data_IF_313723809244
#
_entry.id   IF_313723809244
#
_cell.length_a   1.000
_cell.length_b   1.000
_cell.length_c   1.000
_cell.angle_alpha   90.00
_cell.angle_beta   90.00
_cell.angle_gamma   90.00
#
_symmetry.space_group_name_H-M   'P 1'
#
loop_
_entity.id
_entity.type
_entity.pdbx_description
1 polymer ?
#
# COMPACT_ATOMS: atom_id res chain seq x y z
N UNK A 1 0.21 6.07 -22.40
CA UNK A 1 -1.61 6.85 -21.94
C UNK A 1 -1.02 8.18 -21.13
N UNK A 2 -0.50 9.35 -21.60
CA UNK A 2 -0.44 10.10 -19.98
C UNK A 2 -0.64 11.52 -21.02
N UNK A 3 -0.39 11.79 -22.02
CA UNK A 3 0.25 13.46 -22.77
C UNK A 3 -1.34 14.05 -23.29
N UNK A 4 -2.08 13.06 -23.30
CA UNK A 4 -3.34 13.12 -24.31
C UNK A 4 -4.29 13.77 -23.80
N UNK A 5 -4.28 13.78 -22.20
CA UNK A 5 -4.93 14.47 -21.40
C UNK A 5 -4.78 15.36 -21.46
N UNK A 6 -3.41 16.04 -20.67
CA UNK A 6 -3.26 17.41 -20.64
C UNK A 6 -3.06 18.34 -21.77
N UNK A 7 -3.31 17.86 -23.05
CA UNK A 7 -3.41 18.18 -24.33
C UNK A 7 -4.41 19.59 -24.48
N UNK A 8 -5.77 19.08 -23.83
CA UNK A 8 -6.78 19.90 -23.86
C UNK A 8 -6.90 20.41 -22.36
N UNK A 9 -6.41 20.87 -21.44
CA UNK A 9 -6.21 21.77 -20.67
C UNK A 9 -5.85 22.93 -21.06
N UNK A 10 -5.85 24.51 -20.36
CA UNK A 10 -5.00 25.48 -20.66
C UNK A 10 -3.81 25.30 -20.06
N UNK A 11 -3.35 25.93 -20.84
CA UNK A 11 -1.35 25.71 -20.94
C UNK A 11 -0.92 26.38 -19.59
N UNK A 12 -1.15 27.17 -19.65
CA UNK A 12 -0.66 27.83 -17.67
C UNK A 12 -1.54 26.99 -16.77
N UNK A 13 -2.25 26.50 -16.57
CA UNK A 13 -2.82 25.57 -15.57
C UNK A 13 -1.78 24.22 -16.01
N UNK A 14 -1.69 23.46 -16.85
CA UNK A 14 -0.43 22.78 -16.89
C UNK A 14 1.26 22.99 -17.28
N UNK A 15 1.54 23.98 -17.24
CA UNK A 15 3.14 24.90 -16.40
C UNK A 15 3.16 24.25 -15.30
N UNK A 16 2.38 25.43 -14.40
CA UNK A 16 2.25 25.27 -13.25
C UNK A 16 2.50 23.75 -12.69
N UNK A 17 1.45 23.07 -13.06
CA UNK A 17 1.39 21.78 -12.54
C UNK A 17 2.70 21.01 -12.93
N UNK A 18 3.54 21.34 -13.86
CA UNK A 18 4.33 20.16 -14.67
C UNK A 18 5.86 20.51 -13.36
N UNK A 19 5.84 22.57 -13.01
CA UNK A 19 6.41 22.63 -12.49
C UNK A 19 6.53 22.15 -10.80
N UNK A 20 5.14 22.22 -10.37
CA UNK A 20 5.27 21.20 -9.16
C UNK A 20 5.68 20.36 -9.38
N UNK A 21 5.71 18.99 -10.25
CA UNK A 21 5.91 18.05 -10.34
C UNK A 21 7.12 18.08 -10.21
N UNK A 22 7.74 18.73 -10.68
CA UNK A 22 10.07 18.46 -11.33
C UNK A 22 10.41 18.96 -9.98
N UNK A 23 9.56 20.22 -9.22
CA UNK A 23 10.17 20.49 -7.91
C UNK A 23 10.22 19.20 -6.85
N UNK A 24 8.33 18.18 -6.71
CA UNK A 24 8.46 16.98 -5.85
C UNK A 24 9.47 16.12 -6.31
N UNK A 25 9.42 16.10 -7.29
CA UNK A 25 10.77 14.89 -8.08
C UNK A 25 11.77 15.03 -7.52
N UNK A 26 12.30 16.54 -7.48
CA UNK A 26 13.70 16.25 -7.24
C UNK A 26 14.12 16.70 -5.77
N UNK A 27 12.80 16.53 -4.63
CA UNK A 27 12.85 16.69 -3.24
C UNK A 27 12.76 15.16 -2.81
N UNK A 28 11.87 14.40 -3.51
CA UNK A 28 11.63 13.20 -2.90
C UNK A 28 11.61 11.85 -3.65
N UNK A 29 13.00 11.57 -3.64
CA UNK A 29 13.37 10.59 -4.95
C UNK A 29 12.95 9.04 -4.03
N UNK A 30 13.16 9.27 -2.64
CA UNK A 30 12.67 7.67 -2.63
C UNK A 30 11.24 7.51 -2.55
N UNK A 31 10.35 8.18 -2.54
CA UNK A 31 8.60 8.23 -2.77
C UNK A 31 8.39 8.73 -4.05
N UNK A 32 9.07 9.34 -4.43
CA UNK A 32 8.64 9.76 -6.14
C UNK A 32 7.82 8.54 -6.81
N UNK A 33 8.05 7.63 -7.26
CA UNK A 33 7.89 6.56 -7.86
C UNK A 33 5.58 5.89 -7.05
N UNK A 34 6.37 6.29 -5.68
CA UNK A 34 5.11 5.46 -5.10
C UNK A 34 4.15 6.88 -4.07
N UNK A 35 4.28 7.15 -3.55
CA UNK A 35 3.25 8.59 -2.70
C UNK A 35 3.20 9.59 -3.74
N UNK A 36 4.17 9.79 -4.13
CA UNK A 36 4.00 10.87 -5.33
C UNK A 36 3.27 10.60 -6.52
N UNK A 37 3.39 9.83 -7.21
CA UNK A 37 2.82 9.09 -8.30
C UNK A 37 1.29 9.09 -7.59
N UNK A 38 0.91 9.24 -6.48
CA UNK A 38 -0.79 9.37 -6.15
C UNK A 38 -1.25 10.94 -6.13
N UNK A 39 -0.35 11.33 -5.61
CA UNK A 39 -0.76 12.78 -5.24
C UNK A 39 -1.05 13.48 -6.79
N UNK A 40 0.08 13.38 -7.59
CA UNK A 40 0.48 13.82 -8.96
C UNK A 40 -1.21 13.06 -9.95
N UNK A 41 -1.57 11.76 -9.77
CA UNK A 41 -2.85 11.58 -10.21
C UNK A 41 -4.10 12.03 -10.21
N UNK A 42 -4.49 12.36 -8.76
CA UNK A 42 -4.96 12.95 -7.73
C UNK A 42 -5.49 14.47 -8.56
N UNK A 43 -4.47 15.40 -8.78
CA UNK A 43 -4.46 16.64 -8.43
C UNK A 43 -4.41 16.64 -10.40
N UNK A 44 -4.14 16.00 -11.16
CA UNK A 44 -4.60 15.56 -12.54
C UNK A 44 -5.67 15.20 -13.06
N UNK A 45 -6.78 14.33 -12.26
CA UNK A 45 -7.97 14.45 -11.93
C UNK A 45 -8.38 15.51 -11.83
N UNK A 46 -8.12 16.36 -10.42
CA UNK A 46 -8.99 17.25 -10.17
C UNK A 46 -8.69 18.57 -11.43
N UNK A 47 -7.45 18.87 -12.27
CA UNK A 47 -7.24 19.53 -13.16
C UNK A 47 -7.91 19.13 -14.33
N UNK A 48 -8.58 17.94 -14.39
CA UNK A 48 -9.59 17.56 -15.42
C UNK A 48 -10.98 17.78 -15.38
N UNK A 49 -11.24 17.63 -13.89
CA UNK A 49 -12.65 18.22 -13.55
C UNK A 49 -12.67 19.79 -13.23
N UNK A 50 -11.61 20.36 -13.11
CA UNK A 50 -11.70 22.17 -13.09
C UNK A 50 -12.10 22.31 -14.11
N UNK A 51 -11.33 22.07 -15.44
CA UNK A 51 -11.59 22.97 -16.40
C UNK A 51 -12.59 22.56 -17.30
N UNK A 52 -13.10 21.09 -16.79
CA UNK A 52 -14.64 21.02 -17.26
C UNK A 52 -15.96 21.92 -16.69
N UNK A 53 -15.55 22.28 -15.29
CA UNK A 53 -16.67 22.40 -14.56
C UNK A 53 -16.51 23.92 -14.46
N UNK A 54 -15.18 24.68 -14.52
CA UNK A 54 -15.17 26.11 -14.68
C UNK A 54 -14.28 26.79 -15.64
N UNK A 55 -14.79 26.00 -17.14
CA UNK A 55 -14.61 26.82 -18.40
C UNK A 55 -13.22 27.53 -18.26
N UNK A 56 -11.86 26.50 -17.99
CA UNK A 56 -10.92 27.21 -18.39
C UNK A 56 -10.15 28.16 -17.11
N UNK A 57 -10.75 28.59 -15.98
CA UNK A 57 -9.77 29.57 -15.46
C UNK A 57 -8.84 29.13 -14.85
N UNK A 58 -7.90 30.49 -14.57
CA UNK A 58 -6.71 29.80 -14.22
C UNK A 58 -6.67 29.61 -12.32
N UNK A 59 -6.00 28.72 -12.33
CA UNK A 59 -5.76 28.13 -10.82
C UNK A 59 -5.36 28.95 -10.22
N UNK A 60 -4.03 30.13 -10.35
CA UNK A 60 -3.85 30.99 -9.43
C UNK A 60 -4.42 32.09 -9.65
N UNK A 61 -5.61 32.37 -10.91
CA UNK A 61 -6.18 33.86 -10.71
C UNK A 61 -6.96 34.42 -9.48
N UNK A 62 -6.78 35.59 -9.34
CA UNK A 62 -7.41 36.35 -7.98
C UNK A 62 -8.57 35.33 -7.34
N UNK A 63 -10.10 35.55 -8.42
CA UNK A 63 -11.34 35.33 -8.29
C UNK A 63 -11.01 33.86 -8.03
N UNK A 64 -10.22 32.57 -8.76
CA UNK A 64 -10.53 31.39 -8.47
C UNK A 64 -9.65 31.19 -7.14
N UNK A 65 -8.82 31.73 -6.17
CA UNK A 65 -8.58 31.52 -5.50
C UNK A 65 -9.28 32.31 -4.28
N UNK A 66 -9.91 32.97 -4.44
CA UNK A 66 -11.55 33.51 -3.54
C UNK A 66 -12.38 32.46 -3.20
N UNK A 67 -12.34 32.22 -4.55
CA UNK A 67 -13.84 30.83 -4.61
C UNK A 67 -13.26 29.36 -4.16
N UNK A 68 -11.97 29.06 -4.19
CA UNK A 68 -11.32 27.94 -3.44
C UNK A 68 -11.94 26.84 -2.51
N UNK A 69 -12.63 27.75 -1.97
CA UNK A 69 -13.28 26.78 -0.57
C UNK A 69 -14.41 26.14 -1.43
N UNK A 70 -15.25 26.64 -1.98
CA UNK A 70 -16.62 26.57 -2.92
C UNK A 70 -16.25 25.26 -4.11
N UNK A 71 -15.20 25.98 -4.52
CA UNK A 71 -14.74 24.93 -5.79
C UNK A 71 -14.37 23.59 -5.07
N UNK A 72 -13.52 23.85 -3.86
CA UNK A 72 -13.18 22.79 -3.20
C UNK A 72 -14.76 21.67 -2.46
N UNK A 73 -15.57 22.47 -2.28
CA UNK A 73 -16.77 21.74 -1.51
C UNK A 73 -17.59 20.95 -2.83
N UNK A 74 -17.55 21.61 -4.16
CA UNK A 74 -18.04 21.11 -5.29
C UNK A 74 -17.34 19.80 -5.84
N UNK A 75 -16.20 19.51 -5.64
CA UNK A 75 -15.24 18.73 -6.24
C UNK A 75 -15.32 17.32 -5.48
N UNK A 76 -15.32 18.21 -4.03
CA UNK A 76 -15.61 16.76 -3.28
C UNK A 76 -16.86 16.22 -3.31
N UNK A 77 -18.11 16.66 -3.46
CA UNK A 77 -19.78 16.26 -4.17
C UNK A 77 -19.49 15.40 -5.28
N UNK A 78 -18.90 16.44 -6.02
CA UNK A 78 -18.34 15.31 -7.60
C UNK A 78 -17.71 14.18 -7.18
N UNK A 79 -16.73 13.77 -6.35
CA UNK A 79 -16.16 12.45 -6.56
C UNK A 79 -17.05 12.01 -5.36
N UNK A 80 -17.80 12.38 -4.40
CA UNK A 80 -19.10 11.39 -3.64
C UNK A 80 -20.04 11.56 -4.52
N UNK A 81 -20.22 11.37 -5.58
CA UNK A 81 -21.35 10.94 -6.53
C UNK A 81 -20.68 9.73 -7.14
N UNK A 82 -19.56 9.73 -7.41
CA UNK A 82 -18.45 9.03 -8.15
C UNK A 82 -18.51 7.42 -7.39
N UNK A 83 -19.34 7.34 -5.73
CA UNK A 83 -19.05 6.65 -5.21
C UNK A 83 -17.64 6.45 -3.93
N UNK A 84 -17.05 7.79 -4.02
CA UNK A 84 -15.61 7.92 -3.54
C UNK A 84 -16.07 7.68 -2.32
N UNK A 85 -15.22 6.91 -1.18
CA UNK A 85 -15.16 6.95 0.27
C UNK A 85 -14.68 8.43 0.86
N UNK A 86 -14.66 8.88 2.45
CA UNK A 86 -14.14 9.75 2.46
C UNK A 86 -12.68 9.50 3.28
N UNK A 87 -12.16 9.10 3.00
CA UNK A 87 -10.87 8.77 3.06
C UNK A 87 -10.04 8.66 1.23
N UNK A 88 -10.87 8.57 0.66
CA UNK A 88 -10.52 9.10 -0.76
C UNK A 88 -10.45 10.64 -0.92
N UNK A 89 -11.40 10.71 -0.83
CA UNK A 89 -11.69 12.51 -0.62
C UNK A 89 -10.83 12.97 0.39
N UNK A 90 -10.63 13.16 0.95
CA UNK A 90 -9.67 13.16 2.30
C UNK A 90 -8.13 13.00 1.16
N UNK A 91 -7.59 12.31 0.68
CA UNK A 91 -6.83 12.22 -0.17
C UNK A 91 -6.57 13.04 -1.39
N UNK A 92 -7.45 12.95 -1.88
CA UNK A 92 -7.61 13.62 -3.31
C UNK A 92 -7.79 15.82 -2.41
N UNK A 93 -8.31 15.92 -1.66
CA UNK A 93 -7.99 17.05 -1.08
C UNK A 93 -6.87 17.50 -0.61
N UNK A 94 -6.21 16.52 0.20
CA UNK A 94 -5.06 16.80 0.43
C UNK A 94 -3.65 17.01 -0.78
N UNK A 95 -4.06 16.17 -1.54
CA UNK A 95 -3.15 16.49 -2.74
C UNK A 95 -3.07 17.36 -3.56
N UNK A 96 -4.72 18.48 -3.58
CA UNK A 96 -4.53 19.94 -4.10
C UNK A 96 -4.19 20.75 -3.08
N UNK A 97 -4.37 20.73 -2.18
CA UNK A 97 -3.87 21.32 -0.83
C UNK A 97 -2.51 21.44 -0.84
N UNK A 98 -1.34 20.10 -0.72
CA UNK A 98 0.03 20.09 -0.78
C UNK A 98 0.36 21.29 -2.10
N UNK A 99 -0.44 21.01 -3.31
CA UNK A 99 -0.07 21.96 -4.37
C UNK A 99 -0.27 23.32 -4.04
N UNK A 100 -1.54 24.18 -3.35
CA UNK A 100 -1.16 24.99 -2.98
C UNK A 100 -0.23 25.61 -1.74
N UNK A 101 0.09 24.92 -1.02
CA UNK A 101 0.66 25.02 -0.05
C UNK A 101 2.23 25.48 -0.70
N UNK A 102 3.01 24.61 -1.40
CA UNK A 102 3.83 24.77 -2.68
C UNK A 102 4.24 26.01 -3.74
N UNK A 103 2.93 26.46 -3.60
CA UNK A 103 2.58 28.21 -4.54
C UNK A 103 2.92 29.12 -3.65
N UNK A 104 2.44 29.02 -1.86
CA UNK A 104 2.68 29.90 -1.15
C UNK A 104 4.11 29.97 -1.17
N UNK A 105 4.70 28.68 -0.71
CA UNK A 105 6.47 28.62 -0.74
C UNK A 105 7.50 28.85 -1.68
N UNK A 106 6.55 28.93 -2.90
CA UNK A 106 7.34 29.88 -3.74
C UNK A 106 7.07 31.18 -4.26
N UNK A 107 6.33 31.77 -3.40
CA UNK A 107 6.17 33.02 -3.71
C UNK A 107 4.68 33.10 -4.97
N UNK A 108 4.07 32.51 -5.26
CA UNK A 108 3.22 32.35 -6.09
C UNK A 108 2.29 32.87 -5.67
N UNK A 109 1.38 32.72 -4.89
CA UNK A 109 0.10 33.25 -4.16
C UNK A 109 0.46 33.15 -2.71
N UNK A 110 0.17 34.60 -2.21
CA UNK A 110 0.19 35.17 -0.41
C UNK A 110 0.17 33.88 0.56
N UNK A 111 -1.12 33.88 0.04
CA UNK A 111 -2.05 32.47 1.65
C UNK A 111 -2.62 31.46 0.60
N UNK A 112 -2.21 30.61 1.45
CA UNK A 112 -3.31 28.91 0.97
C UNK A 112 -5.11 29.45 0.64
N UNK A 113 -5.52 29.03 -0.88
CA UNK A 113 -6.45 29.48 -0.76
C UNK A 113 -7.75 29.13 0.05
N UNK A 114 -7.56 27.71 1.16
CA UNK A 114 -9.10 27.10 1.61
C UNK A 114 -8.02 26.41 2.70
N UNK A 115 -7.15 26.00 3.23
CA UNK A 115 -6.49 25.24 4.01
C UNK A 115 -7.33 25.52 5.72
N UNK A 116 -7.67 26.69 5.87
CA UNK A 116 -8.69 27.22 6.86
C UNK A 116 -10.22 27.17 6.39
N UNK A 117 -10.11 27.66 5.75
CA UNK A 117 -11.87 27.51 5.01
C UNK A 117 -12.50 26.59 4.63
N UNK A 118 -12.01 25.44 4.88
CA UNK A 118 -12.72 24.38 4.22
C UNK A 118 -12.83 23.39 5.39
N UNK A 119 -14.05 23.19 5.62
CA UNK A 119 -14.66 21.98 6.63
C UNK A 119 -13.76 20.94 6.66
N UNK A 120 -13.10 20.33 7.83
CA UNK A 120 -13.06 18.75 8.16
C UNK A 120 -14.16 17.70 7.55
N UNK A 121 -13.34 16.45 6.87
CA UNK A 121 -14.78 15.60 6.76
C UNK A 121 -14.71 14.78 8.16
N UNK A 122 -16.06 14.99 8.24
CA UNK A 122 -16.16 14.47 10.00
C UNK A 122 -16.57 12.88 9.36
N UNK A 123 -15.63 11.86 9.98
CA UNK A 123 -15.15 10.81 10.64
C UNK A 123 -16.31 9.97 11.34
N UNK A 124 -16.49 8.95 10.82
CA UNK A 124 -17.74 8.18 11.82
C UNK A 124 -17.04 6.79 12.20
N UNK A 125 -17.70 5.85 13.26
CA UNK A 125 -17.44 4.64 13.18
C UNK A 125 -17.50 4.08 12.21
N UNK A 126 -19.04 3.55 11.11
CA UNK A 126 -19.02 3.50 10.08
C UNK A 126 -17.90 3.47 8.87
N UNK A 127 -17.22 4.75 8.96
CA UNK A 127 -16.10 4.74 7.94
C UNK A 127 -14.50 4.35 8.27
N UNK A 128 -14.65 3.88 9.55
CA UNK A 128 -13.46 3.36 10.07
C UNK A 128 -13.64 1.97 10.03
N UNK A 129 -14.19 0.87 9.75
CA UNK A 129 -14.78 -0.19 9.36
C UNK A 129 -14.02 -0.74 8.13
N UNK A 130 -12.62 -0.83 8.03
CA UNK A 130 -12.47 -1.57 6.98
C UNK A 130 -12.25 -3.45 7.68
N UNK A 131 -13.13 -4.37 7.17
CA UNK A 131 -12.86 -5.43 7.32
C UNK A 131 -11.81 -5.57 7.36
N UNK A 132 -11.31 -5.76 8.34
CA UNK A 132 -9.59 -6.43 8.53
C UNK A 132 -9.90 -8.00 9.80
N UNK A 133 -9.57 -8.61 8.70
CA UNK A 133 -9.85 -10.13 8.89
C UNK A 133 -8.35 -10.21 9.52
N UNK A 134 -8.35 -10.79 11.22
CA UNK A 134 -7.41 -11.63 11.63
C UNK A 134 -8.07 -13.37 11.61
N UNK A 135 -7.04 -13.98 11.32
CA UNK A 135 -7.17 -15.37 11.18
C UNK A 135 -6.98 -15.98 12.89
N UNK A 136 -7.54 -17.28 12.66
CA UNK A 136 -7.58 -18.04 13.77
C UNK A 136 -6.68 -19.02 13.52
N UNK A 137 -5.71 -19.27 14.64
CA UNK A 137 -5.11 -20.57 14.13
C UNK A 137 -5.37 -21.88 13.46
N UNK A 138 -6.84 -22.13 13.67
CA UNK A 138 -7.15 -23.08 13.33
C UNK A 138 -7.39 -22.67 11.40
N UNK A 139 -7.77 -21.92 11.18
CA UNK A 139 -8.19 -21.31 10.25
C UNK A 139 -6.66 -21.30 9.15
N UNK A 140 -5.27 -20.58 10.02
CA UNK A 140 -4.43 -21.06 9.55
C UNK A 140 -3.73 -22.63 9.36
N UNK A 141 -4.08 -22.96 10.00
CA UNK A 141 -3.71 -24.49 10.11
C UNK A 141 -4.85 -24.58 8.62
N UNK A 142 -5.95 -25.15 8.65
CA UNK A 142 -7.07 -25.25 7.42
C UNK A 142 -6.34 -24.80 6.07
N UNK A 143 -5.61 -23.68 5.83
CA UNK A 143 -5.15 -23.23 4.62
C UNK A 143 -4.00 -24.21 4.45
N UNK A 144 -3.22 -24.61 5.25
CA UNK A 144 -2.16 -25.65 5.27
C UNK A 144 -2.08 -26.55 4.75
N UNK A 145 -2.49 -27.23 5.51
CA UNK A 145 -3.66 -28.83 4.86
C UNK A 145 -3.74 -28.83 3.45
N UNK A 146 -5.29 -27.72 3.24
CA UNK A 146 -5.18 -27.77 1.62
C UNK A 146 -4.94 -27.20 1.20
N UNK A 147 -3.69 -26.81 1.12
CA UNK A 147 -2.61 -26.42 0.17
C UNK A 147 -1.63 -27.31 0.03
N UNK A 148 -1.24 -28.66 1.16
CA UNK A 148 -0.62 -29.90 1.19
C UNK A 148 -1.26 -30.92 0.06
N UNK A 149 -2.74 -30.85 0.62
CA UNK A 149 -3.50 -31.72 -0.29
C UNK A 149 -3.92 -31.52 -1.55
N UNK A 150 -3.91 -30.21 -2.18
CA UNK A 150 -4.11 -29.70 -3.26
C UNK A 150 -2.75 -29.16 -4.15
N UNK A 151 -2.02 -29.99 -3.58
CA UNK A 151 -0.24 -29.72 -4.27
C UNK A 151 -0.45 -29.27 -5.93
N UNK A 152 -1.18 -29.73 -6.66
CA UNK A 152 -1.38 -29.11 -8.11
C UNK A 152 -1.52 -28.17 -8.17
N UNK A 153 -2.49 -27.07 -7.48
CA UNK A 153 -3.58 -25.81 -8.09
C UNK A 153 -2.82 -24.92 -7.06
N UNK A 154 -1.49 -25.29 -5.32
CA UNK A 154 -1.31 -24.36 -5.20
C UNK A 154 0.54 -25.02 -4.76
N UNK A 155 0.98 -23.72 -6.01
CA UNK A 155 2.87 -24.14 -6.39
C UNK A 155 3.39 -23.70 -4.40
N UNK A 156 4.84 -24.07 -4.45
CA UNK A 156 5.73 -23.75 -3.64
C UNK A 156 5.70 -22.56 -3.05
N UNK A 157 5.48 -21.38 -3.88
CA UNK A 157 5.82 -19.75 -4.11
C UNK A 157 4.23 -19.76 -3.17
N UNK A 158 3.30 -20.69 -3.54
CA UNK A 158 1.91 -20.33 -2.64
C UNK A 158 2.25 -20.14 -0.81
N UNK A 159 2.82 -21.87 -0.85
CA UNK A 159 2.61 -22.18 0.82
C UNK A 159 4.15 -21.14 1.47
N UNK A 160 4.63 -20.32 0.47
CA UNK A 160 6.49 -19.98 1.15
C UNK A 160 5.51 -18.77 1.29
N UNK A 161 4.79 -18.01 0.53
CA UNK A 161 3.53 -16.63 0.54
C UNK A 161 3.29 -16.78 1.92
N UNK A 162 2.26 -18.05 2.37
CA UNK A 162 2.03 -18.03 3.72
C UNK A 162 2.56 -17.46 4.60
N UNK A 163 3.56 -18.76 4.89
CA UNK A 163 3.84 -18.86 6.04
C UNK A 163 4.85 -17.48 6.26
N UNK A 164 5.42 -16.97 5.36
CA UNK A 164 6.65 -16.00 4.98
C UNK A 164 6.00 -14.22 5.85
N UNK A 165 4.57 -14.23 5.03
CA UNK A 165 3.94 -13.62 5.90
C UNK A 165 3.44 -13.57 7.38
N UNK A 166 3.46 -14.48 7.58
CA UNK A 166 2.81 -15.12 8.84
C UNK A 166 4.00 -15.04 10.30
N UNK A 167 4.97 -15.21 9.15
CA UNK A 167 6.41 -15.78 10.08
C UNK A 167 6.60 -13.85 10.59
N UNK A 168 7.25 -13.33 9.19
CA UNK A 168 8.11 -12.27 9.00
C UNK A 168 7.43 -11.15 9.74
N UNK A 169 6.08 -11.19 9.24
CA UNK A 169 5.04 -9.73 9.78
C UNK A 169 5.46 -8.74 8.80
N UNK A 170 6.27 -9.01 7.42
CA UNK A 170 6.63 -7.81 6.89
C UNK A 170 5.68 -7.25 5.98
N UNK A 171 5.98 -5.79 5.47
CA UNK A 171 5.07 -5.17 4.44
C UNK A 171 5.04 -6.25 3.10
N UNK A 172 4.40 -5.92 2.10
CA UNK A 172 4.10 -6.50 0.42
C UNK A 172 5.43 -5.84 0.22
N UNK A 173 6.00 -5.16 0.05
CA UNK A 173 6.94 -4.35 -0.94
C UNK A 173 8.29 -5.14 -0.18
N UNK A 174 8.18 -5.28 0.85
CA UNK A 174 9.68 -6.12 1.02
C UNK A 174 9.25 -7.78 1.00
N UNK A 175 8.38 -8.30 0.61
CA UNK A 175 8.21 -9.25 0.14
C UNK A 175 8.65 -9.56 -0.96
N UNK A 176 7.85 -8.82 -1.73
CA UNK A 176 8.34 -8.90 -3.10
C UNK A 176 9.74 -8.77 -3.29
N UNK A 177 10.84 -7.44 -2.68
CA UNK A 177 11.70 -7.44 -3.23
C UNK A 177 13.09 -8.40 -2.53
N UNK A 178 12.39 -9.74 -1.88
CA UNK A 178 13.58 -10.93 -1.64
C UNK A 178 14.71 -11.23 -2.54
N UNK A 179 15.65 -11.66 -1.83
CA UNK A 179 16.82 -11.71 -3.31
C UNK A 179 17.27 -13.16 -2.53
N UNK A 180 17.68 -14.01 -3.42
CA UNK A 180 18.56 -15.05 -2.80
C UNK A 180 19.57 -14.63 -1.98
N UNK A 181 20.53 -13.84 -2.39
CA UNK A 181 21.96 -12.70 -2.13
C UNK A 181 21.52 -12.65 -0.53
N UNK A 182 20.33 -12.29 -0.44
CA UNK A 182 19.85 -11.87 1.31
C UNK A 182 19.78 -12.94 1.86
N UNK A 183 19.87 -13.97 1.74
CA UNK A 183 18.90 -15.76 1.89
C UNK A 183 20.00 -16.25 2.88
N UNK A 184 19.94 -16.31 4.40
CA UNK A 184 20.18 -16.68 5.62
C UNK A 184 19.51 -17.81 6.18
N UNK A 185 19.55 -19.16 5.37
CA UNK A 185 18.91 -20.33 5.57
C UNK A 185 19.50 -20.74 6.81
N UNK A 186 20.78 -20.98 7.12
CA UNK A 186 20.70 -21.39 8.53
C UNK A 186 20.34 -20.44 10.03
N UNK A 187 20.75 -19.04 9.85
CA UNK A 187 19.69 -18.30 10.91
C UNK A 187 18.59 -17.75 11.25
N UNK A 188 17.78 -18.17 9.72
CA UNK A 188 16.32 -18.19 9.26
C UNK A 188 15.93 -17.14 8.99
N UNK A 189 16.30 -16.15 8.57
CA UNK A 189 15.88 -14.99 8.16
C UNK A 189 16.53 -14.27 6.70
N UNK A 190 15.71 -13.34 5.72
CA UNK A 190 16.56 -12.81 5.10
C UNK A 190 16.82 -11.33 5.35
N UNK A 191 18.40 -11.23 5.21
CA UNK A 191 18.88 -9.86 5.68
C UNK A 191 18.64 -8.53 4.72
N UNK A 192 18.45 -7.62 5.54
CA UNK A 192 19.01 -5.91 4.67
C UNK A 192 17.62 -5.68 3.66
N UNK A 193 16.56 -6.27 3.75
CA UNK A 193 15.36 -6.04 3.08
C UNK A 193 15.13 -4.88 2.93
N UNK A 194 14.64 -4.19 1.68
CA UNK A 194 14.44 -3.14 2.08
C UNK A 194 12.56 -2.75 1.98
N UNK A 195 12.42 -1.74 2.59
CA UNK A 195 10.58 -1.52 2.94
C UNK A 195 10.52 -0.67 2.24
N UNK A 196 9.39 -0.41 3.00
CA UNK A 196 8.60 1.42 1.99
C UNK A 196 9.55 2.31 2.71
N UNK A 197 9.51 3.69 2.18
CA UNK A 197 10.28 4.78 3.01
C UNK A 197 11.83 4.71 3.12
N UNK A 198 12.16 3.63 2.60
CA UNK A 198 14.06 3.47 3.09
C UNK A 198 14.48 2.63 4.46
N UNK A 199 13.45 2.13 4.50
CA UNK A 199 13.22 0.91 6.22
C UNK A 199 14.34 0.24 5.64
N UNK A 200 15.28 -0.60 6.24
CA UNK A 200 15.82 -1.72 6.17
C UNK A 200 15.35 -2.82 7.49
N UNK A 201 14.78 -3.95 6.86
CA UNK A 201 14.50 -4.99 7.94
C UNK A 201 14.98 -6.40 7.55
N UNK A 202 15.46 -7.12 8.49
CA UNK A 202 15.34 -8.20 8.61
C UNK A 202 13.63 -9.06 8.44
N UNK A 203 13.49 -10.54 7.54
CA UNK A 203 13.08 -10.63 7.33
C UNK A 203 13.05 -12.03 7.94
N UNK A 204 12.08 -12.58 9.37
CA UNK A 204 12.59 -14.05 9.90
C UNK A 204 11.94 -14.99 9.15
N UNK A 205 11.72 -16.39 9.41
CA UNK A 205 11.14 -17.49 9.33
C UNK A 205 11.83 -18.25 9.92
N UNK A 206 10.54 -19.38 10.26
CA UNK A 206 10.60 -20.26 11.21
C UNK A 206 10.81 -21.83 10.78
N UNK A 207 10.75 -22.45 10.97
CA UNK A 207 11.15 -24.24 10.81
C UNK A 207 10.35 -24.44 9.45
N UNK A 208 8.48 -24.29 9.44
CA UNK A 208 8.15 -24.74 8.27
C UNK A 208 8.45 -24.10 7.22
N UNK A 209 8.77 -22.73 7.38
CA UNK A 209 8.64 -21.75 6.00
C UNK A 209 10.28 -22.36 5.50
N UNK A 210 11.33 -22.38 6.45
CA UNK A 210 12.96 -22.63 6.14
C UNK A 210 12.72 -24.35 5.64
N UNK A 211 11.39 -25.40 5.30
CA UNK A 211 11.43 -26.65 4.83
C UNK A 211 11.50 -25.88 3.43
N UNK A 212 10.34 -25.56 3.04
CA UNK A 212 9.69 -25.11 1.98
C UNK A 212 10.76 -24.32 0.69
N UNK A 213 11.43 -23.43 1.96
CA UNK A 213 12.61 -22.49 1.12
C UNK A 213 13.12 -23.84 0.48
N UNK A 214 14.02 -24.68 1.22
CA UNK A 214 15.02 -25.44 0.69
C UNK A 214 14.34 -26.18 -0.56
N UNK A 215 12.89 -26.61 -0.24
CA UNK A 215 12.23 -27.27 -1.59
C UNK A 215 12.52 -26.50 -2.51
N UNK A 216 12.10 -24.90 -2.44
CA UNK A 216 12.11 -23.84 -3.30
C UNK A 216 13.57 -24.20 -4.08
N UNK A 217 14.22 -23.70 -3.05
CA UNK A 217 15.87 -23.62 -3.69
C UNK A 217 16.35 -24.75 -4.79
N UNK A 218 15.57 -25.87 -4.43
CA UNK A 218 16.14 -27.37 -5.30
C UNK A 218 15.69 -27.11 -6.41
N UNK A 219 14.02 -27.02 -6.11
CA UNK A 219 13.55 -26.12 -7.46
C UNK A 219 13.83 -25.39 -8.69
N UNK A 220 14.42 -24.31 -7.71
CA UNK A 220 14.54 -23.52 -8.60
C UNK A 220 16.03 -23.88 -9.71
N UNK A 221 17.28 -24.52 -8.65
CA UNK A 221 18.12 -25.20 -10.02
C UNK A 221 17.74 -26.41 -10.21
N UNK A 222 17.00 -27.39 -10.34
CA UNK A 222 16.27 -28.26 -11.15
C UNK A 222 15.39 -27.57 -12.36
N UNK A 223 15.03 -26.48 -12.36
CA UNK A 223 14.29 -25.76 -13.26
C UNK A 223 15.10 -24.59 -14.28
N UNK A 224 16.39 -23.95 -14.01
CA UNK A 224 17.12 -23.07 -14.17
C UNK A 224 16.86 -21.93 -13.85
N UNK A 225 16.54 -21.35 -13.00
CA UNK A 225 15.96 -20.33 -12.53
C UNK A 225 16.82 -19.43 -11.88
N UNK A 226 17.36 -18.84 -12.87
CA UNK A 226 18.82 -18.32 -12.55
C UNK A 226 18.62 -16.69 -12.37
N UNK A 227 17.56 -15.84 -11.66
CA UNK A 227 17.55 -14.94 -11.52
C UNK A 227 17.73 -14.48 -9.55
N UNK A 228 18.05 -13.23 -9.75
CA UNK A 228 18.61 -13.02 -8.26
C UNK A 228 16.83 -13.06 -7.51
N UNK A 229 16.01 -12.69 -7.74
CA UNK A 229 14.55 -12.56 -7.18
C UNK A 229 14.13 -13.87 -6.60
N UNK A 230 13.99 -13.77 -5.52
CA UNK A 230 13.23 -14.65 -4.50
C UNK A 230 11.97 -15.20 -5.26
N UNK A 231 11.32 -14.62 -4.66
CA UNK A 231 9.66 -15.23 -5.84
C UNK A 231 9.72 -14.32 -6.81
N UNK A 232 9.15 -15.56 -7.92
CA UNK A 232 9.37 -14.96 -9.73
C UNK A 232 8.01 -15.36 -10.23
N UNK A 233 7.71 -14.51 -11.86
CA UNK A 233 6.69 -15.14 -12.43
C UNK A 233 7.10 -15.38 -13.44
N UNK A 234 7.21 -16.83 -14.40
CA UNK A 234 7.64 -17.19 -15.71
C UNK A 234 6.62 -16.32 -16.85
N UNK A 235 7.60 -15.70 -17.60
CA UNK A 235 6.71 -15.26 -18.60
C UNK A 235 7.52 -15.99 -20.02
N UNK A 236 6.67 -16.58 -20.50
CA UNK A 236 7.60 -17.70 -21.88
C UNK A 236 8.66 -18.76 -21.07
N UNK A 237 9.73 -18.21 -21.80
CA UNK A 237 11.11 -18.46 -21.04
C UNK A 237 11.37 -18.22 -20.32
N UNK A 238 11.00 -17.08 -19.78
CA UNK A 238 12.04 -16.24 -18.85
C UNK A 238 11.46 -16.06 -17.92
N UNK A 239 12.11 -15.85 -16.41
CA UNK A 239 11.42 -15.41 -15.43
C UNK A 239 11.84 -14.24 -14.83
N UNK A 240 11.00 -13.69 -14.20
CA UNK A 240 10.71 -12.07 -13.70
C UNK A 240 10.27 -12.04 -12.21
N UNK A 241 10.90 -10.60 -11.56
CA UNK A 241 10.29 -10.67 -10.45
C UNK A 241 8.65 -10.76 -10.23
N UNK A 242 8.47 -11.61 -9.10
CA UNK A 242 6.53 -10.90 -9.07
C UNK A 242 6.37 -10.02 -8.38
N UNK A 243 5.51 -9.44 -9.40
CA UNK A 243 4.91 -8.05 -9.08
C UNK A 243 3.72 -7.98 -7.88
N UNK A 244 3.54 -7.13 -7.24
CA UNK A 244 2.37 -7.09 -5.77
C UNK A 244 1.49 -7.43 -6.24
N UNK A 245 1.13 -6.90 -7.13
CA UNK A 245 -0.74 -7.93 -8.08
C UNK A 245 -0.80 -9.22 -8.15
N UNK A 246 0.31 -10.00 -8.66
CA UNK A 246 0.87 -11.15 -8.20
C UNK A 246 0.48 -12.19 -7.32
N UNK A 247 1.27 -11.15 -6.29
CA UNK A 247 1.02 -11.44 -4.85
C UNK A 247 -0.02 -11.69 -3.90
N UNK A 248 -0.92 -10.21 -4.58
CA UNK A 248 -1.79 -10.03 -3.85
C UNK A 248 -2.87 -11.14 -4.09
N UNK A 249 -3.22 -11.50 -5.83
CA UNK A 249 -3.56 -12.42 -6.26
C UNK A 249 -3.45 -13.64 -5.96
N UNK A 250 -2.45 -14.22 -5.28
CA UNK A 250 -2.27 -15.54 -4.40
C UNK A 250 -2.52 -15.66 -3.06
N UNK A 251 -2.73 -14.65 -2.49
CA UNK A 251 -3.41 -14.71 -1.28
C UNK A 251 -4.94 -14.36 -1.09
N UNK A 252 -4.73 -13.71 -2.65
CA UNK A 252 -6.71 -13.70 -2.37
C UNK A 252 -7.28 -15.49 -2.92
N UNK A 253 -6.44 -16.12 -3.45
CA UNK A 253 -6.52 -17.82 -3.94
C UNK A 253 -6.90 -18.26 -2.73
N UNK A 254 -5.60 -18.32 -1.61
CA UNK A 254 -5.78 -18.48 -0.44
C UNK A 254 -6.84 -18.10 0.48
N UNK A 255 -7.70 -16.91 0.16
CA UNK A 255 -8.60 -16.47 1.54
C UNK A 255 -9.35 -17.47 0.96
N UNK A 256 -10.04 -18.17 -0.57
CA UNK A 256 -11.09 -18.74 -1.11
C UNK A 256 -11.25 -19.94 -0.35
N UNK A 257 -10.16 -20.47 0.20
CA UNK A 257 -9.84 -21.71 0.85
C UNK A 257 -11.24 -21.33 2.30
N UNK A 258 -11.32 -20.40 2.73
CA UNK A 258 -11.65 -19.74 3.85
C UNK A 258 -12.89 -19.40 3.81
N UNK A 259 -13.14 -19.15 2.49
CA UNK A 259 -14.77 -18.27 2.22
C UNK A 259 -14.23 -16.45 2.27
N UNK A 260 -13.12 -16.54 2.40
CA UNK A 260 -12.92 -14.99 2.36
C UNK A 260 -12.55 -14.54 1.08
N UNK A 261 -13.27 -13.66 0.76
CA UNK A 261 -12.67 -13.23 -0.93
C UNK A 261 -12.07 -12.29 -1.10
N UNK A 262 -11.67 -11.10 0.36
CA UNK A 262 -10.98 -10.37 -0.08
C UNK A 262 -9.88 -10.24 1.42
N UNK A 263 -8.95 -11.94 1.14
CA UNK A 263 -7.94 -11.92 2.29
C UNK A 263 -6.66 -11.08 1.32
N UNK A 264 -6.26 -9.94 1.80
CA UNK A 264 -4.95 -9.60 1.31
C UNK A 264 -3.99 -9.72 2.22
N UNK A 265 -2.41 -9.08 1.50
CA UNK A 265 -1.09 -9.36 2.41
C UNK A 265 -0.88 -8.66 3.71
N UNK A 266 -1.56 -8.01 4.06
CA UNK A 266 -2.15 -6.93 4.98
C UNK A 266 -2.82 -7.53 6.25
N UNK A 267 -3.58 -8.55 5.82
CA UNK A 267 -4.83 -9.10 6.75
C UNK A 267 -3.32 -10.03 7.53
N UNK A 268 -2.76 -11.21 6.71
CA UNK A 268 -1.67 -11.72 7.06
C UNK A 268 -0.56 -11.20 8.07
N UNK A 269 -0.40 -9.94 8.00
CA UNK A 269 0.49 -9.27 8.91
C UNK A 269 0.26 -9.00 9.97
N UNK A 270 -1.32 -8.63 9.99
CA UNK A 270 -2.17 -8.20 11.04
C UNK A 270 -2.59 -9.09 12.15
N UNK A 271 -2.86 -10.20 11.48
CA UNK A 271 -2.77 -11.61 12.36
C UNK A 271 -1.69 -11.93 12.86
N UNK A 272 -0.16 -11.96 11.84
CA UNK A 272 0.74 -11.99 12.45
C UNK A 272 1.14 -11.57 13.65
N UNK A 273 1.12 -10.26 13.78
CA UNK A 273 1.26 -9.40 14.75
C UNK A 273 0.27 -9.29 15.98
N UNK A 274 -1.22 -9.70 15.87
CA UNK A 274 -2.00 -10.08 17.04
C UNK A 274 -1.75 -11.02 17.65
N UNK A 275 -0.89 -11.83 16.93
CA UNK A 275 -0.23 -13.12 17.35
C UNK A 275 0.24 -13.25 18.35
N UNK A 276 1.61 -12.85 18.17
CA UNK A 276 2.61 -12.13 18.94
C UNK A 276 2.36 -11.28 19.81
N UNK A 277 1.60 -10.22 19.67
CA UNK A 277 0.87 -9.71 21.00
C UNK A 277 0.48 -10.56 21.78
N UNK A 278 -0.46 -11.25 21.49
CA UNK A 278 -1.49 -12.41 22.27
C UNK A 278 -0.14 -13.64 23.33
N UNK A 279 0.74 -13.64 22.42
CA UNK A 279 1.86 -14.20 23.27
C UNK A 279 3.10 -13.54 23.99
N UNK A 280 3.10 -12.67 23.38
CA UNK A 280 4.63 -11.94 23.96
C UNK A 280 4.46 -10.46 24.51
N UNK A 281 2.98 -9.77 24.27
CA UNK A 281 2.52 -8.75 24.66
C UNK A 281 2.81 -7.66 23.48
N UNK A 282 2.37 -6.32 23.92
CA UNK A 282 2.47 -5.07 22.66
C UNK A 282 3.78 -4.61 22.24
N UNK A 283 4.40 -4.82 23.68
CA UNK A 283 5.94 -4.12 23.02
C UNK A 283 6.96 -4.92 22.19
N UNK A 284 6.81 -6.19 22.11
CA UNK A 284 7.05 -7.13 21.22
C UNK A 284 6.55 -7.27 19.97
N UNK A 285 5.34 -7.43 20.46
CA UNK A 285 4.55 -7.45 18.58
C UNK A 285 5.03 -5.64 18.19
N UNK A 286 5.19 -4.19 18.44
CA UNK A 286 5.33 -3.61 17.71
C UNK A 286 6.83 -3.47 17.39
N UNK A 287 7.99 -3.90 18.11
CA UNK A 287 9.27 -4.61 17.72
C UNK A 287 9.41 -5.13 16.47
N UNK A 288 8.48 -6.32 16.70
CA UNK A 288 8.30 -7.34 15.06
C UNK A 288 8.35 -6.57 13.96
N UNK A 289 7.02 -6.05 13.90
CA UNK A 289 6.20 -5.00 13.37
C UNK A 289 6.93 -4.18 12.80
N UNK A 290 8.08 -3.86 12.97
CA UNK A 290 9.32 -2.18 12.97
C UNK A 290 8.13 -0.78 12.64
N UNK A 291 7.28 -0.91 14.01
CA UNK A 291 6.25 0.42 14.04
C UNK A 291 7.10 1.12 15.10
N UNK A 292 6.82 2.52 14.67
CA UNK A 292 7.75 3.44 14.78
C UNK A 292 7.30 3.58 16.60
N UNK A 293 5.85 3.48 16.51
CA UNK A 293 5.68 3.58 18.40
C UNK A 293 4.61 2.25 18.48
N UNK A 294 4.40 2.06 19.66
CA UNK A 294 2.94 0.25 20.32
C UNK A 294 2.29 1.30 20.40
N UNK A 295 1.80 2.88 20.08
CA UNK A 295 0.26 3.50 19.58
C UNK A 295 -0.11 2.62 18.46
N UNK A 296 0.77 2.72 17.01
CA UNK A 296 0.56 2.45 15.91
C UNK A 296 0.15 1.14 16.03
N UNK A 297 0.78 -0.27 16.56
CA UNK A 297 0.61 -1.32 16.46
C UNK A 297 -0.85 -1.50 17.71
N UNK A 298 -0.94 -1.05 18.53
CA UNK A 298 -2.41 -0.91 19.18
C UNK A 298 -3.55 -0.67 18.73
N UNK A 299 -3.35 0.44 17.88
CA UNK A 299 -4.58 1.08 16.94
C UNK A 299 -5.19 0.23 15.71
N UNK A 300 -4.19 -0.28 15.15
CA UNK A 300 -4.47 -0.93 13.85
C UNK A 300 -4.14 -2.54 13.78
N UNK A 301 -3.54 -2.91 14.69
CA UNK A 301 -3.08 -4.75 14.34
C UNK A 301 -3.19 -5.37 15.59
N UNK A 302 -4.18 -4.60 16.75
CA UNK A 302 -4.55 -5.44 17.20
C UNK A 302 -5.99 -6.31 17.26
N UNK A 303 -6.93 -6.85 17.80
CA UNK A 303 -7.99 -6.88 17.65
C UNK A 303 -8.99 -6.90 18.53
N UNK A 304 -9.99 -6.20 18.09
CA UNK A 304 -10.45 -5.81 19.92
C UNK A 304 -11.16 -6.86 20.37
N UNK A 305 -11.34 -6.91 21.55
CA UNK A 305 -11.55 -7.82 22.45
C UNK A 305 -13.10 -7.99 22.27
N UNK A 306 -13.66 -9.59 21.75
CA UNK A 306 -15.07 -9.40 21.48
C UNK A 306 -15.73 -9.45 23.03
N UNK A 307 -16.97 -8.30 23.24
CA UNK A 307 -17.49 -8.47 24.55
C UNK A 307 -18.29 -9.65 25.17
N UNK A 308 -18.55 -11.06 23.40
CA UNK A 308 -18.91 -12.25 24.42
C UNK A 308 -17.46 -13.31 24.91
N UNK A 309 -16.76 -12.78 24.72
CA UNK A 309 -15.07 -13.74 24.89
C UNK A 309 -14.90 -13.08 26.17
N UNK A 310 -15.25 -12.00 27.09
CA UNK A 310 -15.04 -12.01 28.68
C UNK A 310 -16.60 -12.28 29.22
#
# INVERSE_FOLDING_TARGET
MQLTVLENLKKENVEIYLEYLNSCKSSNWETWETTYKTYCNNFKLFLVWFQNSYKNRLLLSKDTLLEMPSIMENYRNYCRSLGNSKRTLMNKTTAISTFYAWCVRRNKIKYHPFSEKLDRLRFTEKDKVKNSYFLTTEQILTVRLYMQVESKKYDLQDRILWELFLDSACRISAIQNLKMEQLDLENGYFKDVKEKEGYIVNAFFFQKCKELIKEWIQYRTENGIDVNWFFVTKYGKIYKQMTQGAIRNRIRKLGMILGIEDLYPHSLRKTAINLINNLAGLGLASSYANHSSSGVTSKHYIAKANPTEI
#
